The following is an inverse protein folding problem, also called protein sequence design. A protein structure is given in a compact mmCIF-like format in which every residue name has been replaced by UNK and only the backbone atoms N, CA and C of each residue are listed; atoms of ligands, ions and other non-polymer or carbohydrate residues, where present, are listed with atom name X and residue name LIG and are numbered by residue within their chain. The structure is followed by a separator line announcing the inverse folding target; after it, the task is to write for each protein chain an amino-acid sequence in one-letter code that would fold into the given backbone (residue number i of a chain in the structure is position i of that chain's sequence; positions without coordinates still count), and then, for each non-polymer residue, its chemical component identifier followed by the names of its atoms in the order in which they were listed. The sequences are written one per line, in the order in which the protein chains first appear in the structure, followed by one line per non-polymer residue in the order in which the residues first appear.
data_IF_287584139048
#
_entry.id   IF_287584139048
#
_cell.length_a   1.000
_cell.length_b   1.000
_cell.length_c   1.000
_cell.angle_alpha   90.00
_cell.angle_beta   90.00
_cell.angle_gamma   90.00
#
_symmetry.space_group_name_H-M   'P 1'
#
loop_
_entity.id
_entity.type
_entity.pdbx_description
1 polymer ?
#
# COMPACT_ATOMS: atom_id res chain seq x y z
N UNK A 1 34.13 -14.51 15.77
CA UNK A 1 34.60 -12.86 15.73
C UNK A 1 33.78 -11.90 16.41
N UNK A 2 33.51 -11.34 17.37
CA UNK A 2 32.12 -10.00 17.69
C UNK A 2 32.54 -8.72 16.98
N UNK A 3 32.14 -8.22 16.36
CA UNK A 3 32.31 -6.66 15.61
C UNK A 3 31.15 -6.33 16.22
N UNK A 4 31.90 -4.67 16.51
CA UNK A 4 30.61 -3.56 17.06
C UNK A 4 31.44 -2.50 16.75
N UNK A 5 30.26 -1.49 16.25
CA UNK A 5 30.34 -0.04 16.02
C UNK A 5 29.79 1.16 16.65
N UNK A 6 30.30 1.93 16.77
CA UNK A 6 29.59 3.24 17.26
C UNK A 6 29.47 4.23 16.65
N UNK A 7 28.93 5.50 16.26
CA UNK A 7 28.80 6.98 15.68
C UNK A 7 28.71 8.10 16.90
N UNK A 8 30.02 8.76 16.02
CA UNK A 8 29.81 9.70 16.76
C UNK A 8 29.33 9.92 18.54
N UNK A 9 30.55 9.01 18.91
CA UNK A 9 30.61 8.70 20.57
C UNK A 9 29.82 8.20 21.05
N UNK A 10 28.59 7.63 20.30
CA UNK A 10 27.30 7.20 21.14
C UNK A 10 27.43 5.18 21.64
N UNK A 11 26.64 4.97 21.51
CA UNK A 11 26.31 3.46 22.04
C UNK A 11 26.80 2.63 21.20
N UNK A 12 27.82 1.53 21.91
CA UNK A 12 27.99 0.51 20.91
C UNK A 12 27.12 -0.35 19.78
N UNK A 13 27.21 -0.75 18.59
CA UNK A 13 26.11 -1.68 18.55
C UNK A 13 26.73 -2.94 18.05
N UNK A 14 26.08 -3.92 18.52
CA UNK A 14 26.88 -5.23 17.91
C UNK A 14 26.06 -6.23 17.12
N UNK A 15 26.74 -6.39 16.25
CA UNK A 15 26.25 -7.29 15.37
C UNK A 15 26.45 -8.56 15.36
N UNK A 16 25.94 -9.31 14.62
CA UNK A 16 25.92 -11.04 14.68
C UNK A 16 27.66 -11.37 14.90
N UNK A 17 28.04 -12.58 15.48
CA UNK A 17 29.01 -13.44 15.52
C UNK A 17 28.88 -13.64 14.45
N UNK A 18 30.24 -13.96 13.52
CA UNK A 18 30.71 -14.34 12.44
C UNK A 18 32.16 -14.86 12.70
N UNK A 19 32.26 -16.01 11.60
CA UNK A 19 33.71 -16.38 11.46
C UNK A 19 33.55 -15.74 10.16
N UNK A 20 33.74 -14.87 9.48
CA UNK A 20 34.22 -14.18 8.25
C UNK A 20 35.03 -12.80 8.87
N UNK A 21 36.15 -12.99 8.00
CA UNK A 21 36.63 -11.67 7.92
C UNK A 21 36.67 -10.21 7.78
N UNK A 22 35.42 -9.91 7.21
CA UNK A 22 34.86 -8.98 6.83
C UNK A 22 33.28 -8.88 6.97
N UNK A 23 32.81 -8.19 7.66
CA UNK A 23 31.06 -7.64 8.09
C UNK A 23 31.27 -6.44 6.56
N UNK A 24 29.64 -5.91 6.27
CA UNK A 24 29.44 -4.53 5.58
C UNK A 24 28.35 -4.82 6.47
N UNK A 25 28.27 -3.17 6.99
CA UNK A 25 27.33 -2.54 7.25
C UNK A 25 26.51 -1.21 6.34
N UNK A 26 25.15 -1.81 5.88
CA UNK A 26 24.41 -1.23 5.07
C UNK A 26 23.96 0.05 5.67
N UNK A 27 23.04 1.18 4.96
CA UNK A 27 22.67 2.13 4.94
C UNK A 27 23.13 3.27 6.08
N UNK A 28 24.42 3.42 6.92
CA UNK A 28 25.10 4.50 7.29
C UNK A 28 25.07 5.89 6.93
N UNK A 29 25.09 6.34 7.81
CA UNK A 29 24.80 8.13 8.05
C UNK A 29 25.97 9.00 8.03
N UNK A 30 26.08 10.14 7.70
CA UNK A 30 27.32 10.85 7.82
C UNK A 30 27.45 11.09 9.15
N UNK A 31 28.46 10.77 9.22
CA UNK A 31 28.78 10.80 10.89
C UNK A 31 30.68 10.36 10.94
N UNK A 32 30.85 10.04 12.46
CA UNK A 32 32.54 9.71 12.69
C UNK A 32 32.02 8.44 13.18
N UNK A 33 32.55 7.08 12.58
CA UNK A 33 32.33 5.75 12.90
C UNK A 33 33.78 5.17 13.50
N UNK A 34 33.29 4.60 14.89
CA UNK A 34 34.81 3.74 14.68
C UNK A 34 33.78 2.34 15.13
N UNK A 35 34.71 1.00 14.93
CA UNK A 35 34.65 -0.04 14.65
C UNK A 35 35.73 -0.47 16.08
N UNK A 36 35.21 -1.78 16.53
CA UNK A 36 35.97 -3.03 17.80
C UNK A 36 35.54 -4.03 17.07
N UNK A 37 36.53 -4.79 17.64
CA UNK A 37 36.63 -6.65 17.05
C UNK A 37 36.77 -7.15 18.48
N UNK A 38 36.30 -8.12 18.76
CA UNK A 38 36.63 -8.97 19.88
C UNK A 38 36.74 -10.36 19.44
N UNK A 39 37.54 -11.44 19.30
CA UNK A 39 37.84 -12.49 18.90
C UNK A 39 37.64 -13.20 19.92
N UNK A 40 36.60 -14.65 19.42
CA UNK A 40 35.84 -15.29 20.59
C UNK A 40 36.49 -16.53 19.98
N UNK A 41 36.65 -17.54 21.51
CA UNK A 41 37.43 -18.94 21.22
C UNK A 41 36.45 -19.55 21.20
N UNK A 42 36.73 -21.09 21.24
CA UNK A 42 35.62 -22.30 20.62
C UNK A 42 35.28 -22.47 22.21
N UNK A 43 35.49 -21.80 23.33
CA UNK A 43 35.34 -22.06 25.05
C UNK A 43 34.38 -20.55 25.27
N UNK A 44 34.21 -19.90 24.39
CA UNK A 44 33.30 -18.58 24.53
C UNK A 44 34.64 -17.44 25.23
N UNK A 45 35.57 -17.77 25.37
CA UNK A 45 36.94 -16.67 25.93
C UNK A 45 37.16 -15.47 24.46
N UNK A 46 36.58 -14.41 25.31
CA UNK A 46 37.16 -13.27 24.09
C UNK A 46 38.23 -12.66 24.77
N UNK A 47 38.77 -12.13 23.45
CA UNK A 47 40.19 -11.44 23.25
C UNK A 47 40.09 -9.79 23.83
N UNK A 48 40.71 -9.40 24.42
CA UNK A 48 40.64 -7.88 24.92
C UNK A 48 40.06 -7.37 23.32
N UNK A 49 39.33 -5.76 22.71
CA UNK A 49 39.24 -5.62 21.87
C UNK A 49 40.39 -4.93 20.68
N UNK A 50 39.91 -5.07 19.29
CA UNK A 50 41.07 -4.45 19.19
C UNK A 50 40.43 -3.09 18.19
N UNK A 51 40.61 -1.83 18.33
CA UNK A 51 39.82 -0.93 17.34
C UNK A 51 39.95 -0.38 16.30
N UNK A 52 39.62 0.01 15.13
CA UNK A 52 39.43 0.81 14.00
C UNK A 52 40.10 1.85 14.74
N UNK A 53 40.62 2.65 13.45
CA UNK A 53 40.75 4.11 13.13
C UNK A 53 39.56 5.40 13.26
N UNK A 54 38.98 6.34 14.31
CA UNK A 54 37.90 7.11 13.93
C UNK A 54 38.02 7.56 12.45
N UNK A 55 37.11 7.02 11.42
CA UNK A 55 36.44 7.10 9.89
C UNK A 55 35.43 7.95 9.76
N UNK A 56 35.67 9.38 9.49
CA UNK A 56 34.65 10.27 8.61
C UNK A 56 34.17 9.81 7.77
N UNK A 57 32.68 9.46 7.82
CA UNK A 57 32.21 8.73 6.34
C UNK A 57 30.95 10.06 6.37
N UNK A 58 30.83 10.43 4.76
CA UNK A 58 29.98 11.26 4.42
C UNK A 58 28.59 10.53 4.46
N UNK A 59 28.12 9.52 4.26
CA UNK A 59 26.63 9.27 4.45
C UNK A 59 26.26 9.06 2.82
N UNK A 60 25.03 8.89 2.80
CA UNK A 60 24.17 9.33 1.45
C UNK A 60 24.68 10.35 1.49
N UNK A 61 24.62 11.19 0.40
CA UNK A 61 24.07 13.07 0.25
C UNK A 61 23.26 12.81 -0.65
N UNK A 62 22.11 13.49 -0.68
CA UNK A 62 21.62 13.84 -1.53
C UNK A 62 19.26 13.13 -1.03
N UNK A 63 18.65 14.18 -1.70
CA UNK A 63 17.34 13.48 -1.15
C UNK A 63 17.13 11.98 -2.14
N UNK A 64 15.75 11.51 -1.23
CA UNK A 64 15.55 10.33 -2.16
C UNK A 64 15.34 10.52 -3.66
N UNK A 65 15.55 9.66 -4.45
CA UNK A 65 14.87 9.93 -5.45
C UNK A 65 13.38 9.89 -6.04
N UNK A 66 13.53 10.42 -7.22
CA UNK A 66 11.51 10.14 -7.44
C UNK A 66 11.08 8.67 -8.15
N UNK A 67 10.15 8.45 -7.79
CA UNK A 67 9.35 7.37 -8.00
C UNK A 67 9.42 6.87 -9.54
N UNK A 68 9.97 6.06 -9.36
CA UNK A 68 9.78 4.96 -10.97
C UNK A 68 8.92 5.47 -11.55
N UNK A 69 7.34 5.01 -11.18
CA UNK A 69 6.75 5.29 -11.64
C UNK A 69 5.11 5.31 -10.97
N UNK A 70 3.95 5.82 -10.94
CA UNK A 70 2.71 5.62 -10.14
C UNK A 70 1.90 5.38 -11.07
N UNK A 71 0.83 4.24 -10.87
CA UNK A 71 -0.17 3.92 -11.84
C UNK A 71 -1.49 4.05 -10.81
N UNK A 72 -2.79 4.56 -11.51
CA UNK A 72 -3.93 4.47 -10.87
C UNK A 72 -4.64 4.07 -12.06
N UNK A 73 -5.91 2.99 -11.54
CA UNK A 73 -7.03 2.23 -12.31
C UNK A 73 -7.72 1.77 -11.39
N UNK A 74 -9.41 2.51 -12.34
CA UNK A 74 -10.60 2.50 -11.76
C UNK A 74 -11.25 1.32 -11.50
N UNK A 75 -11.41 0.96 -10.61
CA UNK A 75 -12.30 -0.01 -10.30
C UNK A 75 -13.73 0.44 -9.49
N UNK A 76 -14.98 -1.11 -9.23
CA UNK A 76 -15.55 -0.74 -9.09
C UNK A 76 -15.81 -0.15 -7.50
N UNK A 77 -16.17 1.12 -7.56
CA UNK A 77 -16.63 2.20 -6.41
C UNK A 77 -15.45 2.14 -5.79
N UNK A 78 -14.09 2.31 -6.44
CA UNK A 78 -12.33 2.71 -6.14
C UNK A 78 -11.25 2.73 -7.30
N UNK A 79 -10.11 2.83 -6.68
CA UNK A 79 -9.11 2.87 -7.36
C UNK A 79 -8.17 2.01 -6.66
N UNK A 80 -7.26 1.04 -7.95
CA UNK A 80 -5.99 0.50 -7.43
C UNK A 80 -5.37 1.32 -7.87
N UNK A 81 -4.14 1.25 -6.91
CA UNK A 81 -3.00 2.30 -7.01
C UNK A 81 -1.73 1.08 -7.00
N UNK A 82 -0.93 1.24 -7.94
CA UNK A 82 0.54 0.48 -8.07
C UNK A 82 1.52 1.61 -8.25
N UNK A 83 3.10 1.04 -7.64
CA UNK A 83 3.98 2.37 -7.31
C UNK A 83 5.49 1.65 -7.98
N UNK A 84 6.01 1.99 -8.31
CA UNK A 84 7.32 1.32 -8.86
C UNK A 84 8.38 2.17 -8.10
N UNK A 85 9.70 1.26 -7.38
CA UNK A 85 10.60 1.97 -6.81
C UNK A 85 11.89 2.03 -7.94
N UNK A 86 12.59 3.42 -7.64
CA UNK A 86 13.42 3.20 -8.93
C UNK A 86 14.71 2.43 -8.97
N UNK A 87 15.11 2.03 -10.05
CA UNK A 87 16.39 0.61 -9.53
C UNK A 87 17.48 1.40 -9.15
N UNK A 88 17.88 2.50 -8.54
CA UNK A 88 19.15 2.81 -8.01
C UNK A 88 18.64 3.78 -6.56
N UNK A 89 19.28 3.81 -5.22
CA UNK A 89 19.44 4.94 -4.66
C UNK A 89 17.84 4.45 -3.65
N UNK A 90 17.24 3.34 -4.23
CA UNK A 90 15.97 3.36 -2.94
C UNK A 90 16.22 2.80 -2.07
N UNK A 91 17.26 1.87 -1.57
CA UNK A 91 17.32 1.09 -0.33
C UNK A 91 17.22 1.51 0.68
N UNK A 92 17.52 2.70 1.15
CA UNK A 92 16.95 3.57 2.41
C UNK A 92 15.68 4.01 2.57
N UNK A 93 14.92 3.87 1.53
CA UNK A 93 13.69 4.07 1.65
C UNK A 93 12.63 3.47 2.64
N UNK A 94 12.44 4.82 3.59
CA UNK A 94 11.37 3.93 5.19
C UNK A 94 9.64 3.92 4.71
N UNK A 95 9.42 4.60 3.40
CA UNK A 95 7.92 4.94 3.36
C UNK A 95 7.93 5.58 1.99
N UNK A 96 6.77 5.38 1.41
CA UNK A 96 6.26 5.85 -0.01
C UNK A 96 5.15 6.58 0.27
N UNK A 97 5.05 8.51 0.40
CA UNK A 97 4.00 8.91 0.99
C UNK A 97 3.61 9.17 -0.36
N UNK A 98 1.59 8.76 -0.11
CA UNK A 98 0.73 9.10 -2.07
C UNK A 98 -0.35 10.36 -1.21
N UNK A 99 -0.28 11.08 -1.91
CA UNK A 99 -1.48 11.69 -2.21
C UNK A 99 -2.53 11.92 -2.91
N UNK A 100 -4.15 12.39 -2.90
CA UNK A 100 -4.85 12.77 -3.78
C UNK A 100 -4.78 13.61 -3.83
N UNK A 101 -5.60 14.23 -5.01
CA UNK A 101 -6.10 15.52 -5.13
C UNK A 101 -7.50 15.43 -6.29
N UNK A 102 -8.47 16.35 -6.27
CA UNK A 102 -9.50 16.04 -7.18
C UNK A 102 -9.26 17.12 -8.68
N UNK A 103 -8.06 17.59 -8.67
CA UNK A 103 -8.04 17.98 -9.95
C UNK A 103 -6.50 18.13 -10.53
N UNK A 104 -6.02 18.30 -11.89
CA UNK A 104 -4.67 17.91 -12.45
C UNK A 104 -3.39 18.64 -11.65
N UNK A 105 -4.43 19.71 -11.39
CA UNK A 105 -3.02 20.85 -10.65
C UNK A 105 -2.77 20.42 -9.40
N UNK A 106 -3.48 19.15 -9.14
CA UNK A 106 -3.01 19.35 -7.09
C UNK A 106 -3.50 20.52 -6.33
N UNK A 107 -4.44 21.23 -6.72
CA UNK A 107 -5.47 21.60 -6.16
C UNK A 107 -6.22 20.79 -5.04
N UNK A 108 -6.50 21.16 -3.66
CA UNK A 108 -7.11 20.57 -2.66
C UNK A 108 -6.50 19.12 -2.51
N UNK A 109 -4.90 18.94 -3.07
CA UNK A 109 -4.50 17.79 -2.87
C UNK A 109 -4.21 17.38 -1.05
N UNK A 110 -4.59 16.04 -0.81
CA UNK A 110 -4.53 16.05 0.62
C UNK A 110 -3.57 14.46 0.24
N UNK A 111 -2.75 14.18 1.85
CA UNK A 111 -2.16 13.20 1.91
C UNK A 111 -2.94 11.49 2.59
N UNK A 112 -2.69 10.62 0.89
CA UNK A 112 -3.91 9.57 1.47
C UNK A 112 -2.93 8.78 2.39
N UNK A 113 -2.02 8.39 2.48
CA UNK A 113 -0.98 7.86 3.39
C UNK A 113 0.50 7.47 3.13
N UNK A 114 1.15 6.93 4.21
CA UNK A 114 2.40 6.60 4.36
C UNK A 114 2.23 5.57 4.28
N UNK A 115 3.26 4.98 3.33
CA UNK A 115 3.31 3.04 2.93
C UNK A 115 4.39 3.22 2.83
N UNK A 116 4.84 1.90 3.82
CA UNK A 116 6.15 1.72 4.71
C UNK A 116 6.62 0.58 3.27
N UNK A 117 7.90 0.87 3.51
CA UNK A 117 8.85 -0.22 1.95
C UNK A 117 8.75 -1.58 2.84
N UNK A 118 8.55 -2.29 1.89
CA UNK A 118 8.80 -2.44 0.01
C UNK A 118 7.18 -2.04 -0.53
N UNK A 119 6.15 -2.20 0.25
CA UNK A 119 4.73 -2.05 -0.09
C UNK A 119 4.34 -1.28 -1.18
N UNK A 120 4.28 -1.50 -2.29
CA UNK A 120 4.30 -1.23 -3.93
C UNK A 120 2.71 -0.40 -4.64
N UNK A 121 1.71 -0.75 -3.55
CA UNK A 121 0.31 -1.34 -4.28
C UNK A 121 -0.88 -0.72 -3.03
N UNK A 122 -1.69 0.14 -3.47
CA UNK A 122 -3.05 0.15 -2.56
C UNK A 122 -4.59 0.25 -3.34
N UNK A 123 -5.08 0.03 -2.34
CA UNK A 123 -6.70 -0.05 -2.96
C UNK A 123 -7.45 0.73 -1.63
N UNK A 124 -8.29 1.85 -2.35
CA UNK A 124 -9.43 2.67 -2.38
C UNK A 124 -10.69 2.12 -2.80
N UNK A 125 -11.42 2.14 -1.38
CA UNK A 125 -12.67 2.16 -1.98
C UNK A 125 -13.75 2.81 -1.40
N UNK A 126 -14.96 2.66 -1.72
CA UNK A 126 -15.93 3.30 -1.18
C UNK A 126 -16.21 4.76 -1.64
N UNK A 127 -15.82 4.74 -2.66
CA UNK A 127 -15.64 5.82 -3.77
C UNK A 127 -17.42 6.27 -4.49
N UNK A 128 -17.51 6.95 -4.98
CA UNK A 128 -18.85 7.23 -5.47
C UNK A 128 -18.12 6.72 -6.77
N UNK A 129 -19.28 6.10 -8.15
CA UNK A 129 -18.96 5.81 -9.08
C UNK A 129 -18.66 7.43 -10.19
N UNK A 130 -18.04 7.45 -11.25
CA UNK A 130 -17.63 7.75 -12.28
C UNK A 130 -16.73 8.90 -11.65
N UNK A 131 -15.82 8.84 -10.57
CA UNK A 131 -15.36 10.11 -10.09
C UNK A 131 -14.03 9.89 -10.77
N UNK A 132 -13.54 10.91 -10.80
CA UNK A 132 -12.00 11.31 -11.42
C UNK A 132 -11.23 11.96 -10.32
N UNK A 133 -10.11 11.17 -10.34
CA UNK A 133 -8.71 11.43 -8.96
C UNK A 133 -7.60 11.39 -9.56
N UNK A 134 -6.45 12.36 -8.72
CA UNK A 134 -5.37 12.38 -9.31
C UNK A 134 -4.18 11.67 -8.28
N UNK A 135 -3.28 10.99 -8.56
CA UNK A 135 -2.84 10.24 -7.60
C UNK A 135 -0.80 10.48 -7.58
N UNK A 136 -0.21 11.22 -6.99
CA UNK A 136 1.04 11.03 -7.07
C UNK A 136 1.80 10.44 -5.51
N UNK A 137 3.19 10.15 -5.57
CA UNK A 137 4.16 9.81 -4.89
C UNK A 137 5.36 10.44 -4.45
N UNK A 138 6.21 10.34 -3.26
CA UNK A 138 7.25 10.48 -3.12
C UNK A 138 8.00 9.58 -2.03
N UNK A 139 9.37 9.00 -2.29
CA UNK A 139 9.81 8.51 -1.11
C UNK A 139 10.04 9.32 -0.01
N UNK A 140 10.24 8.81 0.98
CA UNK A 140 10.76 9.53 2.80
C UNK A 140 11.89 8.05 2.82
N UNK A 141 13.23 8.61 2.95
CA UNK A 141 14.11 7.60 3.60
C UNK A 141 14.24 7.46 4.92
N UNK A 142 14.92 7.08 5.58
CA UNK A 142 15.16 6.67 7.10
C UNK A 142 15.33 6.94 7.89
N UNK A 143 16.42 8.68 7.79
CA UNK A 143 16.30 9.76 8.35
C UNK A 143 15.37 10.86 7.84
N UNK A 144 14.44 10.86 7.38
CA UNK A 144 13.20 11.75 7.20
C UNK A 144 13.32 12.68 5.61
N UNK A 145 14.64 12.52 4.91
CA UNK A 145 14.94 13.13 3.98
C UNK A 145 13.86 12.71 2.91
N UNK A 146 13.05 13.95 2.30
CA UNK A 146 11.56 13.84 1.26
C UNK A 146 12.15 13.90 0.20
N UNK A 147 12.13 13.31 -1.13
CA UNK A 147 12.11 13.03 -2.21
C UNK A 147 11.28 14.03 -2.95
N UNK A 148 11.55 14.19 -4.70
CA UNK A 148 10.31 14.94 -4.85
C UNK A 148 9.31 13.77 -5.50
N UNK A 149 8.57 14.86 -5.86
CA UNK A 149 6.67 14.34 -6.22
C UNK A 149 7.02 13.63 -7.81
N UNK A 150 6.45 12.47 -8.15
CA UNK A 150 6.19 11.75 -9.23
C UNK A 150 5.43 13.21 -9.98
N UNK A 151 4.61 12.80 -11.42
CA UNK A 151 4.06 12.98 -12.11
C UNK A 151 2.86 12.44 -11.70
N UNK A 152 1.28 13.39 -11.80
CA UNK A 152 0.31 12.81 -11.54
C UNK A 152 -0.26 11.64 -12.52
N UNK A 153 -0.79 10.87 -11.49
CA UNK A 153 -1.23 9.64 -12.34
C UNK A 153 -3.06 9.89 -12.01
N UNK A 154 -4.26 9.34 -12.74
CA UNK A 154 -4.93 10.02 -13.02
C UNK A 154 -6.22 8.04 -13.52
N UNK A 155 -7.73 8.25 -12.12
CA UNK A 155 -8.49 7.47 -12.68
C UNK A 155 -9.49 7.97 -12.57
N UNK A 156 -10.61 7.02 -12.87
CA UNK A 156 -12.29 7.44 -12.76
C UNK A 156 -12.64 5.71 -12.17
N UNK A 157 -13.47 6.32 -11.09
CA UNK A 157 -14.02 4.73 -10.50
C UNK A 157 -14.93 4.12 -11.45
N UNK A 158 -14.88 3.08 -11.43
CA UNK A 158 -16.44 2.24 -12.53
C UNK A 158 -17.39 2.23 -11.80
N UNK A 159 -18.34 2.32 -12.46
CA UNK A 159 -20.14 2.09 -12.51
C UNK A 159 -20.12 0.84 -13.02
N UNK A 160 -19.51 0.12 -13.55
CA UNK A 160 -19.44 -1.17 -13.89
C UNK A 160 -19.78 -2.71 -12.94
N UNK A 161 -21.47 -2.80 -12.94
CA UNK A 161 -21.18 -3.56 -11.82
C UNK A 161 -21.82 -4.60 -12.05
N UNK A 162 -21.37 -4.72 -13.92
CA UNK A 162 -21.78 -6.35 -14.19
C UNK A 162 -21.52 -7.55 -13.93
N UNK A 163 -20.24 -7.85 -13.29
CA UNK A 163 -19.88 -9.17 -12.84
C UNK A 163 -20.27 -9.06 -11.35
N UNK A 164 -20.67 -8.08 -10.34
CA UNK A 164 -21.91 -8.68 -9.67
C UNK A 164 -22.95 -8.96 -9.53
N UNK A 165 -23.34 -8.30 -10.63
CA UNK A 165 -25.31 -8.94 -11.25
C UNK A 165 -25.14 -10.26 -11.83
N UNK A 166 -24.16 -10.46 -12.50
CA UNK A 166 -23.62 -11.99 -12.93
C UNK A 166 -23.58 -12.88 -12.02
N UNK A 167 -23.06 -12.50 -10.70
CA UNK A 167 -22.96 -13.16 -9.92
C UNK A 167 -24.12 -13.75 -9.01
N UNK A 168 -24.98 -12.42 -8.84
CA UNK A 168 -26.16 -11.94 -8.15
C UNK A 168 -27.41 -12.98 -9.20
N UNK A 169 -27.62 -12.61 -10.57
CA UNK A 169 -28.20 -13.59 -11.29
C UNK A 169 -28.17 -15.19 -10.86
N UNK A 170 -27.08 -15.54 -11.14
CA UNK A 170 -26.51 -16.66 -10.77
C UNK A 170 -27.12 -17.80 -9.47
N UNK A 171 -27.04 -16.52 -8.75
CA UNK A 171 -27.85 -17.07 -7.39
C UNK A 171 -29.25 -16.53 -6.89
N UNK A 172 -29.92 -15.90 -7.54
CA UNK A 172 -31.02 -15.45 -7.66
C UNK A 172 -32.16 -16.76 -8.14
N UNK A 173 -32.14 -17.73 -7.61
CA UNK A 173 -33.21 -18.46 -8.06
C UNK A 173 -34.48 -18.23 -7.45
N UNK A 174 -35.55 -18.71 -8.10
CA UNK A 174 -36.78 -18.43 -7.89
C UNK A 174 -37.43 -19.09 -6.61
N UNK A 175 -35.83 -19.85 -5.80
CA UNK A 175 -36.59 -19.98 -4.46
C UNK A 175 -36.10 -18.52 -3.45
N UNK A 176 -35.07 -17.76 -3.96
CA UNK A 176 -35.23 -16.71 -3.24
C UNK A 176 -35.89 -15.26 -3.20
N UNK A 177 -36.53 -15.44 -4.67
CA UNK A 177 -37.64 -14.34 -4.70
C UNK A 177 -38.28 -14.57 -3.09
N UNK A 178 -38.36 -13.70 -2.54
CA UNK A 178 -38.95 -13.58 -1.16
C UNK A 178 -40.27 -14.74 -1.22
N UNK A 179 -40.91 -15.59 -0.82
CA UNK A 179 -42.27 -16.22 -0.56
C UNK A 179 -43.13 -15.14 -0.45
N UNK A 180 -43.01 -13.37 0.06
CA UNK A 180 -44.06 -12.91 0.25
C UNK A 180 -43.96 -12.22 -1.28
N UNK A 181 -43.27 -12.11 -2.53
CA UNK A 181 -43.26 -11.83 -3.55
C UNK A 181 -44.82 -12.37 -4.15
N UNK A 182 -43.41 -14.25 -4.38
CA UNK A 182 -44.63 -15.05 -4.78
C UNK A 182 -46.34 -15.29 -4.45
N UNK A 183 -46.38 -14.64 -3.51
CA UNK A 183 -47.61 -15.01 -2.88
C UNK A 183 -48.49 -13.40 -3.19
N UNK A 184 -47.73 -12.65 -3.20
CA UNK A 184 -48.27 -11.14 -3.81
C UNK A 184 -48.82 -11.05 -5.52
N UNK A 185 -48.05 -12.30 -6.02
CA UNK A 185 -48.40 -12.13 -7.14
C UNK A 185 -49.30 -13.08 -7.76
N UNK A 186 -49.27 -14.62 -6.86
CA UNK A 186 -50.19 -15.32 -7.00
C UNK A 186 -51.54 -15.14 -6.40
N UNK A 187 -51.95 -14.12 -5.59
CA UNK A 187 -52.72 -13.16 -4.91
C UNK A 187 -53.02 -12.56 -5.80
N UNK A 188 -52.73 -11.62 -6.41
CA UNK A 188 -53.16 -10.88 -7.63
C UNK A 188 -53.70 -11.54 -8.89
N UNK A 189 -52.99 -12.75 -9.00
CA UNK A 189 -54.04 -13.60 -10.43
C UNK A 189 -55.39 -13.81 -9.78
N UNK A 190 -55.19 -14.65 -8.56
CA UNK A 190 -56.62 -15.28 -8.14
C UNK A 190 -57.91 -13.87 -7.97
N UNK A 191 -56.92 -12.74 -7.87
CA UNK A 191 -58.00 -11.51 -7.56
C UNK A 191 -58.59 -11.28 -8.70
N UNK A 192 -58.27 -10.74 -9.78
CA UNK A 192 -58.07 -10.55 -11.04
C UNK A 192 -58.90 -11.87 -11.90
N UNK A 193 -58.78 -12.69 -11.73
CA UNK A 193 -59.39 -14.59 -12.13
C UNK A 193 -61.19 -14.37 -11.49
N UNK A 194 -61.32 -13.89 -9.95
CA UNK A 194 -62.00 -13.76 -9.14
C UNK A 194 -63.32 -12.85 -9.70
N UNK A 195 -62.30 -11.45 -10.05
CA UNK A 195 -63.35 -9.86 -10.59
C UNK A 195 -64.07 -10.27 -12.07
N UNK A 196 -62.93 -11.39 -12.63
CA UNK A 196 -63.62 -11.73 -13.96
C UNK A 196 -64.55 -12.55 -13.82
N UNK A 197 -64.67 -13.73 -12.93
CA UNK A 197 -66.00 -14.12 -13.17
C UNK A 197 -67.22 -13.63 -12.39
N UNK A 198 -66.74 -12.96 -11.32
CA UNK A 198 -67.90 -12.23 -10.70
C UNK A 198 -68.37 -11.39 -11.72
N UNK A 199 -68.21 -10.45 -12.69
CA UNK A 199 -68.26 -9.88 -13.68
C UNK A 199 -69.37 -10.70 -15.09
N UNK A 200 -68.87 -11.98 -15.09
CA UNK A 200 -69.40 -13.01 -16.09
C UNK A 200 -71.03 -12.89 -15.73
N UNK A 201 -71.06 -13.77 -14.06
CA UNK A 201 -72.40 -14.00 -13.62
C UNK A 201 -73.54 -12.81 -13.05
N UNK A 202 -72.86 -11.39 -14.25
CA UNK A 202 -73.74 -10.38 -13.50
C UNK A 202 -74.38 -9.97 -15.06
N UNK A 203 -73.54 -10.53 -16.50
CA UNK A 203 -74.31 -10.28 -17.25
C UNK A 203 -75.41 -11.14 -17.84
N UNK A 204 -75.29 -12.41 -17.07
CA UNK A 204 -76.22 -14.24 -17.19
C UNK A 204 -77.34 -13.35 -16.60
#
# INVERSE_FOLDING_TARGET
YQVEWCKDDGNWIKLPITGSNSVEVQGIYAGNYEARVTAISAFDIASLPTYSILTTLSGKQGLPPALANIAATGILFGYRLNWNFPATGALDTAYTEIEIASTANGANAAQLGLFAYPTNSHVIQGMQPNLKRYFRGRLIDRIGNIGPWSQYASATTSADASAVLDILSGKLTETQLSQGLMEKIENSDLENNQAFIDVQQKIE
#
